data_IF_157522539297
#
_entry.id   IF_157522539297
#
_cell.length_a   1.000
_cell.length_b   1.000
_cell.length_c   1.000
_cell.angle_alpha   90.00
_cell.angle_beta   90.00
_cell.angle_gamma   90.00
#
_symmetry.space_group_name_H-M   'P 1'
#
loop_
_entity.id
_entity.type
_entity.pdbx_description
1 polymer ?
#
# COMPACT_ATOMS: atom_id res chain seq x y z
N UNK A 1 -7.59 0.38 -6.98
CA UNK A 1 -8.61 -1.67 -5.83
C UNK A 1 -9.32 -1.70 -6.05
N UNK A 2 -9.17 -2.48 -7.20
CA UNK A 2 -10.87 -3.50 -7.06
C UNK A 2 -10.95 -4.98 -7.05
N UNK A 3 -11.25 -5.92 -6.41
CA UNK A 3 -11.57 -7.14 -5.96
C UNK A 3 -11.63 -8.07 -7.44
N UNK A 4 -11.45 -9.25 -7.55
CA UNK A 4 -11.42 -10.03 -8.88
C UNK A 4 -12.73 -10.40 -9.59
N UNK A 5 -13.31 -10.82 -8.84
CA UNK A 5 -14.74 -10.43 -8.90
C UNK A 5 -15.24 -9.04 -9.42
N UNK A 6 -14.71 -7.83 -8.74
CA UNK A 6 -15.31 -6.34 -9.40
C UNK A 6 -14.31 -6.29 -11.02
N UNK A 7 -13.98 -6.77 -10.76
CA UNK A 7 -12.59 -6.58 -12.01
C UNK A 7 -13.54 -7.37 -13.24
N UNK A 8 -13.83 -8.64 -12.97
CA UNK A 8 -14.48 -9.61 -13.67
C UNK A 8 -16.17 -8.47 -14.40
N UNK A 9 -16.53 -8.53 -13.49
CA UNK A 9 -17.74 -7.48 -13.53
C UNK A 9 -17.61 -6.10 -14.29
N UNK A 10 -16.58 -5.08 -13.89
CA UNK A 10 -16.72 -4.45 -14.53
C UNK A 10 -16.08 -4.83 -16.46
N UNK A 11 -14.86 -5.39 -16.57
CA UNK A 11 -14.74 -5.80 -18.10
C UNK A 11 -15.91 -6.60 -19.11
N UNK A 12 -16.69 -7.20 -17.58
CA UNK A 12 -17.99 -8.19 -18.60
C UNK A 12 -19.06 -6.92 -18.62
N UNK A 13 -18.88 -5.65 -17.87
CA UNK A 13 -19.99 -4.87 -18.29
C UNK A 13 -19.38 -3.84 -19.21
N UNK A 14 -18.01 -3.75 -19.40
CA UNK A 14 -17.58 -2.99 -20.54
C UNK A 14 -17.25 -3.61 -21.90
N UNK A 15 -17.41 -5.16 -22.18
CA UNK A 15 -17.86 -5.61 -22.88
C UNK A 15 -19.06 -5.61 -23.47
N UNK A 16 -20.10 -5.77 -22.58
CA UNK A 16 -21.85 -5.74 -22.57
C UNK A 16 -22.23 -3.97 -23.54
N UNK A 17 -21.10 -3.12 -23.17
CA UNK A 17 -21.29 -1.89 -23.56
C UNK A 17 -21.08 -1.56 -24.64
N UNK A 18 -19.87 -2.46 -25.20
CA UNK A 18 -18.98 -2.37 -26.40
C UNK A 18 -19.86 -3.17 -27.46
N UNK A 19 -20.40 -4.27 -26.78
CA UNK A 19 -21.27 -4.89 -27.76
C UNK A 19 -22.73 -4.80 -28.27
N UNK A 20 -23.08 -3.40 -27.19
CA UNK A 20 -24.61 -3.07 -27.54
C UNK A 20 -24.35 -1.66 -28.51
N UNK A 21 -23.15 -1.21 -28.84
CA UNK A 21 -22.46 -0.14 -29.59
C UNK A 21 -22.86 -0.43 -30.84
N UNK A 22 -23.72 -1.05 -31.88
CA UNK A 22 -24.16 -0.94 -32.93
C UNK A 22 -25.38 -1.54 -33.28
N UNK A 23 -26.62 -0.62 -33.18
CA UNK A 23 -27.84 -0.12 -33.60
C UNK A 23 -28.37 0.37 -33.35
N UNK A 24 -28.14 1.81 -34.43
CA UNK A 24 -28.68 3.14 -34.46
C UNK A 24 -30.09 2.84 -34.76
N UNK A 25 -30.76 2.67 -33.76
CA UNK A 25 -32.28 2.94 -34.30
C UNK A 25 -32.75 4.46 -34.86
N UNK A 26 -33.49 4.52 -35.90
CA UNK A 26 -34.58 5.37 -36.90
C UNK A 26 -35.64 6.16 -35.76
N UNK A 27 -35.43 7.28 -35.85
CA UNK A 27 -36.90 8.20 -35.24
C UNK A 27 -37.69 8.12 -35.73
N UNK A 28 -38.78 8.52 -35.23
CA UNK A 28 -40.47 8.59 -36.00
C UNK A 28 -40.42 9.88 -36.20
N UNK A 29 -40.72 9.85 -37.71
CA UNK A 29 -41.72 11.40 -37.70
C UNK A 29 -42.58 11.15 -39.87
N UNK A 30 -43.92 10.94 -39.02
CA UNK A 30 -44.51 11.30 -40.24
C UNK A 30 -45.70 10.11 -40.13
N UNK A 31 -47.02 11.21 -39.58
CA UNK A 31 -48.40 10.74 -39.42
C UNK A 31 -48.84 11.33 -41.39
N UNK A 32 -49.79 10.18 -41.42
CA UNK A 32 -51.12 10.38 -42.36
C UNK A 32 -51.43 8.76 -42.62
N UNK A 33 -52.57 9.18 -42.51
CA UNK A 33 -54.12 8.26 -43.29
C UNK A 33 -53.78 7.34 -43.87
N UNK A 34 -54.82 6.19 -43.04
CA UNK A 34 -55.25 5.44 -44.69
C UNK A 34 -56.35 4.25 -43.83
N UNK A 35 -57.46 3.97 -44.51
CA UNK A 35 -58.98 3.70 -44.16
C UNK A 35 -59.07 1.93 -44.02
N UNK A 36 -59.89 1.74 -42.93
CA UNK A 36 -60.50 0.35 -43.59
C UNK A 36 -60.18 -0.68 -43.63
N UNK A 37 -60.38 -2.05 -42.99
CA UNK A 37 -60.99 -3.03 -43.28
C UNK A 37 -60.92 -4.37 -42.54
N UNK A 38 -61.72 -4.92 -41.53
CA UNK A 38 -61.80 -6.23 -41.32
C UNK A 38 -62.48 -7.13 -42.75
N UNK A 39 -62.16 -8.50 -42.77
CA UNK A 39 -62.78 -9.33 -41.78
C UNK A 39 -61.79 -10.55 -41.90
N UNK A 40 -62.75 -11.54 -40.80
CA UNK A 40 -62.47 -12.70 -40.60
C UNK A 40 -61.05 -14.05 -40.47
N UNK A 41 -61.41 -15.05 -39.13
CA UNK A 41 -61.30 -16.02 -39.76
C UNK A 41 -60.51 -16.71 -39.88
N UNK A 42 -59.43 -17.97 -39.73
CA UNK A 42 -59.08 -19.06 -39.95
C UNK A 42 -58.90 -19.78 -38.49
N UNK A 43 -59.21 -20.77 -38.42
CA UNK A 43 -59.26 -21.99 -37.35
C UNK A 43 -58.35 -23.24 -38.23
N UNK A 44 -57.31 -23.15 -37.32
CA UNK A 44 -56.48 -24.63 -37.56
C UNK A 44 -56.11 -25.25 -36.38
N UNK A 45 -56.17 -26.38 -36.20
CA UNK A 45 -55.85 -27.30 -34.94
C UNK A 45 -54.43 -27.94 -35.10
N UNK A 46 -54.05 -28.80 -34.24
CA UNK A 46 -53.21 -29.84 -33.40
C UNK A 46 -51.66 -29.31 -33.83
N UNK A 47 -50.33 -29.10 -32.77
CA UNK A 47 -50.60 -30.60 -32.32
C UNK A 47 -49.60 -30.27 -30.65
N UNK A 48 -49.79 -31.04 -29.68
CA UNK A 48 -50.00 -31.47 -28.48
C UNK A 48 -47.99 -31.68 -28.08
N UNK A 49 -47.35 -30.71 -28.13
CA UNK A 49 -45.56 -31.16 -27.65
C UNK A 49 -45.49 -30.83 -26.49
N UNK A 50 -45.64 -31.37 -25.37
CA UNK A 50 -45.04 -31.52 -23.86
C UNK A 50 -43.47 -31.01 -23.67
N UNK A 51 -43.69 -29.91 -23.36
CA UNK A 51 -42.05 -29.34 -23.13
C UNK A 51 -41.94 -29.16 -21.73
N UNK A 52 -41.73 -30.08 -21.08
CA UNK A 52 -41.02 -30.19 -19.64
C UNK A 52 -40.61 -28.81 -18.83
N UNK A 53 -41.42 -28.31 -18.19
CA UNK A 53 -40.89 -27.57 -17.26
C UNK A 53 -39.74 -27.72 -16.34
N UNK A 54 -38.60 -27.66 -16.82
CA UNK A 54 -37.16 -28.12 -16.02
C UNK A 54 -37.22 -26.72 -14.70
N UNK A 55 -37.73 -28.28 -13.78
CA UNK A 55 -37.94 -26.79 -12.37
C UNK A 55 -36.19 -27.00 -11.64
N UNK A 56 -35.80 -25.62 -12.55
CA UNK A 56 -34.60 -25.21 -11.80
C UNK A 56 -34.44 -25.31 -10.41
N UNK A 57 -34.05 -26.40 -10.29
CA UNK A 57 -33.40 -26.39 -8.62
C UNK A 57 -32.61 -25.52 -8.21
N UNK A 58 -32.98 -24.57 -7.56
CA UNK A 58 -31.83 -23.30 -6.89
C UNK A 58 -30.80 -24.32 -6.46
N UNK A 59 -29.55 -24.39 -7.10
CA UNK A 59 -28.50 -23.93 -6.32
C UNK A 59 -27.79 -23.42 -4.91
N UNK A 60 -28.51 -24.38 -4.05
CA UNK A 60 -28.30 -24.05 -3.30
C UNK A 60 -26.40 -24.02 -2.83
N UNK A 61 -25.74 -22.99 -2.61
CA UNK A 61 -24.56 -22.89 -2.55
C UNK A 61 -23.77 -24.52 -1.50
N UNK A 62 -23.42 -25.12 -1.56
CA UNK A 62 -22.70 -26.16 -0.25
C UNK A 62 -22.61 -25.63 0.83
N UNK A 63 -23.55 -25.72 2.24
CA UNK A 63 -23.06 -25.31 3.39
C UNK A 63 -21.96 -25.52 3.94
N UNK A 64 -21.07 -24.27 3.83
CA UNK A 64 -19.59 -24.86 4.20
C UNK A 64 -19.62 -25.21 5.27
N UNK A 65 -19.08 -27.30 5.21
CA UNK A 65 -18.39 -27.48 6.66
C UNK A 65 -16.87 -27.44 6.94
N UNK A 66 -16.46 -26.31 6.20
CA UNK A 66 -15.20 -26.29 5.60
C UNK A 66 -14.17 -25.33 6.56
N UNK A 67 -15.45 -24.78 7.39
CA UNK A 67 -14.91 -23.21 7.98
C UNK A 67 -13.56 -23.34 9.03
N UNK A 68 -13.21 -25.01 9.51
CA UNK A 68 -12.30 -24.93 10.53
C UNK A 68 -11.19 -24.66 10.08
N UNK A 69 -11.23 -25.70 8.81
CA UNK A 69 -9.90 -26.11 7.82
C UNK A 69 -9.52 -25.11 6.82
N UNK A 70 -10.08 -24.22 6.57
CA UNK A 70 -9.98 -22.75 5.90
C UNK A 70 -9.40 -21.71 7.17
N UNK A 71 -9.64 -21.99 8.30
CA UNK A 71 -9.75 -21.01 9.29
C UNK A 71 -7.58 -21.48 9.67
N UNK A 72 -7.29 -22.52 9.70
CA UNK A 72 -6.41 -22.88 10.42
C UNK A 72 -5.11 -22.60 9.32
N UNK A 73 -6.10 -22.54 7.85
CA UNK A 73 -5.09 -22.03 6.66
C UNK A 73 -4.49 -20.70 6.87
N UNK A 74 -5.49 -19.58 7.17
CA UNK A 74 -5.60 -18.42 7.24
C UNK A 74 -4.11 -18.01 8.39
N UNK A 75 -4.30 -18.86 9.48
CA UNK A 75 -3.80 -18.42 10.55
C UNK A 75 -1.88 -18.94 10.22
N UNK A 76 -1.86 -19.93 9.86
CA UNK A 76 -0.22 -19.90 9.00
C UNK A 76 0.11 -19.16 8.13
N UNK A 77 -0.46 -18.91 7.50
CA UNK A 77 -0.52 -18.12 6.09
C UNK A 77 -0.19 -16.69 6.26
N UNK A 78 -1.09 -16.09 7.55
CA UNK A 78 -0.95 -14.59 8.19
C UNK A 78 0.45 -14.42 8.81
N UNK A 79 0.82 -15.41 9.28
CA UNK A 79 1.89 -15.61 9.99
C UNK A 79 3.08 -15.62 9.38
N UNK A 80 3.39 -16.39 8.19
CA UNK A 80 4.05 -16.04 7.66
C UNK A 80 4.25 -14.69 6.89
N UNK A 81 2.88 -13.87 6.22
CA UNK A 81 3.22 -13.14 5.62
C UNK A 81 3.62 -11.72 6.56
N UNK A 82 3.03 -11.77 8.16
CA UNK A 82 3.52 -11.37 9.03
C UNK A 82 5.09 -10.88 9.75
N UNK A 83 5.35 -12.37 9.50
CA UNK A 83 6.80 -12.41 9.23
C UNK A 83 7.85 -11.37 8.08
N UNK A 84 7.19 -11.73 6.96
CA UNK A 84 8.07 -10.87 6.17
C UNK A 84 7.37 -9.36 5.91
N UNK A 85 6.41 -9.10 6.75
CA UNK A 85 6.40 -6.98 6.98
C UNK A 85 7.12 -6.86 8.15
N UNK A 86 7.35 -7.72 9.37
CA UNK A 86 8.26 -7.51 10.44
C UNK A 86 9.72 -7.20 10.29
N UNK A 87 10.04 -8.02 9.38
CA UNK A 87 11.41 -8.38 8.97
C UNK A 87 12.76 -6.95 8.53
N UNK A 88 11.50 -5.67 7.70
CA UNK A 88 13.10 -4.98 6.98
C UNK A 88 13.48 -4.22 8.50
N UNK A 89 12.82 -3.70 9.48
CA UNK A 89 13.00 -3.09 10.26
C UNK A 89 13.75 -3.31 11.58
N UNK A 90 13.41 -4.84 11.90
CA UNK A 90 14.24 -5.98 12.71
C UNK A 90 15.14 -5.25 13.68
N UNK A 91 15.26 -5.01 14.75
CA UNK A 91 16.50 -4.45 15.75
C UNK A 91 16.28 -5.35 16.59
N UNK A 92 17.41 -5.70 17.24
CA UNK A 92 17.66 -6.15 18.73
C UNK A 92 18.55 -5.25 19.58
N UNK A 93 18.13 -5.13 21.00
CA UNK A 93 18.83 -4.69 22.03
C UNK A 93 19.57 -5.66 22.61
N UNK A 94 20.98 -5.88 22.88
CA UNK A 94 21.94 -6.94 23.33
C UNK A 94 21.53 -6.88 24.71
N UNK A 95 21.39 -8.36 25.53
CA UNK A 95 20.76 -8.12 27.04
C UNK A 95 22.83 -7.78 27.64
N UNK A 96 23.55 -8.10 26.76
CA UNK A 96 25.05 -7.32 27.70
C UNK A 96 24.85 -5.77 27.67
N UNK A 97 24.51 -4.85 26.62
CA UNK A 97 24.64 -3.33 26.29
C UNK A 97 23.50 -3.33 27.78
N UNK A 98 22.30 -3.81 27.66
CA UNK A 98 21.60 -3.71 29.29
C UNK A 98 22.22 -3.76 30.19
N UNK A 99 23.21 -5.17 30.79
CA UNK A 99 23.71 -4.98 31.90
C UNK A 99 24.66 -4.15 32.10
N UNK A 100 25.06 -3.33 31.33
CA UNK A 100 26.30 -2.53 31.17
C UNK A 100 25.82 -1.09 31.07
N UNK A 101 24.29 -0.55 31.11
CA UNK A 101 24.23 0.30 30.97
C UNK A 101 24.29 1.11 30.15
N UNK A 102 24.43 1.03 28.76
CA UNK A 102 25.48 1.51 27.62
C UNK A 102 23.89 2.03 26.62
N UNK A 103 22.96 1.23 26.86
CA UNK A 103 21.80 1.47 25.60
C UNK A 103 21.67 2.92 25.68
N UNK A 104 22.08 3.31 24.58
CA UNK A 104 21.86 4.94 23.93
C UNK A 104 20.43 5.18 23.79
N UNK A 105 19.98 6.19 24.09
CA UNK A 105 18.47 6.74 24.22
C UNK A 105 18.89 8.54 23.22
N UNK A 106 17.63 8.23 22.50
CA UNK A 106 17.78 9.48 21.87
C UNK A 106 16.92 10.78 22.77
N UNK A 107 17.33 11.70 21.77
CA UNK A 107 16.33 13.10 22.81
C UNK A 107 14.96 12.72 23.15
N UNK A 108 14.45 12.21 22.28
CA UNK A 108 13.01 11.64 23.00
C UNK A 108 13.28 10.61 24.02
N UNK A 109 14.15 10.35 24.39
CA UNK A 109 14.34 9.50 25.35
C UNK A 109 14.08 7.67 24.99
N UNK A 110 13.86 7.33 23.36
CA UNK A 110 13.65 6.43 23.22
C UNK A 110 14.81 5.54 22.99
N UNK A 111 14.78 4.05 23.50
CA UNK A 111 16.27 3.04 23.13
C UNK A 111 16.75 2.82 21.76
N UNK A 112 17.59 3.02 21.54
CA UNK A 112 18.16 3.10 20.10
C UNK A 112 19.00 1.26 20.11
N UNK A 113 18.67 0.37 19.63
CA UNK A 113 18.76 -1.35 19.30
C UNK A 113 20.26 -1.25 18.22
N UNK A 114 20.19 -1.97 17.89
CA UNK A 114 21.11 -2.45 16.57
C UNK A 114 20.17 -3.09 15.62
N UNK A 115 20.20 -2.66 14.27
CA UNK A 115 19.63 -3.61 13.08
C UNK A 115 20.34 -4.79 12.93
N UNK A 116 19.30 -5.50 12.82
CA UNK A 116 19.82 -7.21 12.43
C UNK A 116 20.02 -7.18 11.54
N UNK A 117 19.74 -6.66 10.28
CA UNK A 117 20.08 -6.38 8.69
C UNK A 117 20.82 -5.25 8.74
N UNK A 118 22.28 -5.17 8.97
CA UNK A 118 23.10 -3.31 8.79
C UNK A 118 23.13 -3.04 7.43
N UNK A 119 22.32 -3.77 6.80
CA UNK A 119 22.56 -3.57 4.94
C UNK A 119 21.32 -3.10 5.04
N UNK A 120 20.22 -3.36 5.37
CA UNK A 120 18.98 -2.27 5.46
C UNK A 120 18.48 -1.07 4.94
N UNK A 121 17.51 -1.48 3.64
CA UNK A 121 17.30 0.31 3.31
C UNK A 121 17.17 1.50 4.22
N UNK A 122 15.89 0.64 5.16
CA UNK A 122 15.33 1.82 6.49
C UNK A 122 16.49 2.34 7.27
N UNK A 123 17.10 1.72 8.02
CA UNK A 123 17.96 2.53 8.46
C UNK A 123 19.28 2.96 7.82
N UNK A 124 20.01 2.02 6.35
CA UNK A 124 21.23 2.62 5.75
C UNK A 124 20.76 4.09 4.86
N UNK A 125 19.61 3.91 4.03
CA UNK A 125 19.21 4.54 3.02
C UNK A 125 18.39 5.25 3.63
N UNK A 126 17.37 5.51 4.27
CA UNK A 126 16.73 6.24 4.54
C UNK A 126 17.63 7.12 6.22
N UNK A 127 17.79 6.67 6.82
CA UNK A 127 18.95 7.37 7.88
C UNK A 127 17.93 7.20 9.29
N UNK A 128 16.50 6.36 8.93
CA UNK A 128 16.02 6.04 10.28
C UNK A 128 16.88 5.11 11.46
N UNK A 129 16.60 5.44 12.63
CA UNK A 129 17.37 4.60 13.82
C UNK A 129 16.64 3.78 13.73
N UNK A 130 17.59 2.22 14.52
CA UNK A 130 17.19 1.29 15.09
C UNK A 130 16.03 1.01 15.79
N UNK A 131 15.06 1.34 15.98
CA UNK A 131 13.92 1.85 17.61
C UNK A 131 12.88 1.05 17.40
N UNK A 132 12.14 0.99 18.50
CA UNK A 132 10.69 0.44 18.39
C UNK A 132 10.02 1.03 17.56
N UNK A 133 9.76 2.65 17.54
CA UNK A 133 8.65 3.17 16.71
C UNK A 133 9.92 3.25 15.68
N UNK A 134 10.62 3.10 14.69
CA UNK A 134 11.33 2.19 13.34
C UNK A 134 10.26 1.12 13.20
N UNK A 135 10.59 0.14 13.77
CA UNK A 135 10.25 -0.81 13.66
C UNK A 135 8.63 -1.11 13.31
N UNK A 136 8.04 -0.50 14.16
CA UNK A 136 6.45 -0.82 15.01
C UNK A 136 6.14 0.06 13.17
N UNK A 137 6.57 1.16 13.03
CA UNK A 137 5.73 1.98 11.67
C UNK A 137 6.09 1.84 10.66
N UNK A 138 7.22 0.69 10.63
CA UNK A 138 7.32 0.14 9.38
C UNK A 138 6.67 -0.90 9.17
N UNK A 139 6.78 -1.78 9.91
CA UNK A 139 5.83 -2.95 9.54
C UNK A 139 4.34 -2.13 9.80
N UNK A 140 3.82 -1.90 10.53
CA UNK A 140 2.19 -1.27 10.01
C UNK A 140 2.36 -0.41 8.47
N UNK A 141 3.32 0.05 8.26
CA UNK A 141 3.26 0.14 6.71
C UNK A 141 3.14 -0.67 5.56
N UNK A 142 3.60 -1.68 6.21
CA UNK A 142 3.45 -3.02 5.42
C UNK A 142 2.18 -3.84 5.44
N UNK A 143 1.78 -3.88 6.87
CA UNK A 143 0.57 -4.17 7.01
C UNK A 143 -0.40 -3.45 6.38
N UNK A 144 -0.37 -2.16 6.28
CA UNK A 144 -1.66 -1.13 5.47
C UNK A 144 -1.09 -2.05 4.03
N UNK A 145 -0.49 -1.73 3.29
CA UNK A 145 -0.21 -2.73 1.96
C UNK A 145 -1.51 -3.33 1.88
N UNK A 146 -0.93 -4.81 2.83
CA UNK A 146 -1.62 -5.60 2.87
C UNK A 146 -3.21 -5.61 3.04
N UNK A 147 -3.25 -4.67 3.96
CA UNK A 147 -4.56 -4.50 4.35
C UNK A 147 -5.91 -3.98 3.65
N UNK A 148 -5.28 -2.93 2.82
CA UNK A 148 -5.07 -2.42 1.32
C UNK A 148 -6.04 -3.18 0.66
N UNK A 149 -5.72 -4.22 0.02
CA UNK A 149 -5.69 -5.82 -0.92
C UNK A 149 -6.69 -6.64 0.05
N UNK A 150 -6.95 -6.84 1.41
CA UNK A 150 -7.50 -7.19 1.47
C UNK A 150 -8.78 -6.76 1.92
N UNK A 151 -9.62 -5.68 1.73
CA UNK A 151 -10.63 -4.84 1.94
C UNK A 151 -11.20 -4.90 0.96
N UNK A 152 -10.49 -5.72 -0.48
CA UNK A 152 -11.28 -6.35 -1.78
C UNK A 152 -11.81 -7.72 -1.53
N UNK A 153 -11.81 -8.76 -0.16
CA UNK A 153 -11.84 -9.73 -0.03
C UNK A 153 -13.54 -9.77 0.49
N UNK A 154 -14.14 -10.81 0.45
CA UNK A 154 -15.55 -11.32 1.01
C UNK A 154 -15.42 -10.27 2.24
N UNK A 155 -16.18 -10.34 2.94
CA UNK A 155 -16.12 -9.74 4.05
C UNK A 155 -15.72 -10.25 5.10
N UNK A 156 -16.72 -11.68 5.44
CA UNK A 156 -15.74 -12.89 6.18
C UNK A 156 -14.34 -13.11 6.42
N UNK A 157 -13.61 -12.89 5.21
CA UNK A 157 -12.03 -13.66 4.66
C UNK A 157 -11.51 -12.30 5.24
N UNK A 158 -12.00 -11.44 4.90
CA UNK A 158 -11.26 -9.67 5.31
C UNK A 158 -11.29 -9.97 6.80
N UNK A 159 -12.42 -9.97 7.63
CA UNK A 159 -12.27 -9.91 8.90
C UNK A 159 -11.21 -10.95 9.73
N UNK A 160 -11.25 -12.22 9.17
CA UNK A 160 -10.64 -13.18 9.44
C UNK A 160 -8.86 -13.29 9.18
N UNK A 161 -8.42 -12.69 8.52
CA UNK A 161 -7.47 -12.18 8.17
C UNK A 161 -6.68 -10.73 8.84
N UNK A 162 -7.67 -9.80 9.32
CA UNK A 162 -7.65 -8.41 9.39
C UNK A 162 -7.15 -8.46 10.48
N UNK A 163 -8.08 -9.69 11.30
CA UNK A 163 -7.87 -9.95 13.08
C UNK A 163 -6.48 -10.73 12.99
N UNK A 164 -6.79 -11.61 12.42
CA UNK A 164 -5.35 -12.46 12.36
C UNK A 164 -3.71 -11.98 12.47
N UNK A 165 -3.55 -10.85 11.14
CA UNK A 165 -2.64 -9.94 11.31
C UNK A 165 -2.03 -9.18 12.13
N UNK A 166 -2.91 -8.43 12.93
CA UNK A 166 -2.91 -7.71 13.96
C UNK A 166 -2.90 -8.45 15.08
N UNK A 167 -3.23 -9.16 15.28
CA UNK A 167 -2.95 -10.08 16.27
C UNK A 167 -1.74 -10.49 16.44
N UNK A 168 -1.17 -11.04 15.28
CA UNK A 168 0.46 -11.16 14.74
C UNK A 168 1.08 -9.76 15.66
N UNK A 169 0.45 -9.10 14.90
CA UNK A 169 1.64 -7.44 15.43
C UNK A 169 1.77 -7.80 17.19
N UNK A 170 0.14 -7.64 17.54
CA UNK A 170 0.78 -6.99 19.05
C UNK A 170 0.78 -7.81 19.93
N UNK A 171 1.21 -9.34 19.48
CA UNK A 171 1.71 -10.59 20.08
C UNK A 171 2.95 -9.87 20.15
N UNK A 172 3.78 -9.78 19.21
CA UNK A 172 5.47 -9.46 18.30
C UNK A 172 5.65 -8.31 19.00
N UNK A 173 4.90 -6.69 18.98
CA UNK A 173 5.11 -5.76 20.21
C UNK A 173 4.81 -6.04 21.45
N UNK A 174 4.36 -6.73 22.08
CA UNK A 174 4.32 -7.13 23.95
C UNK A 174 5.36 -7.60 24.02
N UNK A 175 5.73 -8.68 23.19
CA UNK A 175 7.17 -9.81 23.45
C UNK A 175 8.45 -8.50 23.21
N UNK A 176 8.64 -7.39 22.34
CA UNK A 176 9.83 -6.54 22.13
C UNK A 176 9.44 -5.84 23.48
N UNK A 177 8.30 -5.38 23.48
CA UNK A 177 8.41 -4.50 25.10
C UNK A 177 8.92 -5.40 26.06
N UNK A 178 8.33 -6.76 26.10
CA UNK A 178 8.87 -7.49 27.01
C UNK A 178 10.49 -7.93 27.47
N UNK A 179 11.10 -8.72 26.16
CA UNK A 179 12.30 -8.93 26.24
C UNK A 179 13.18 -7.72 25.74
N UNK A 180 13.22 -6.72 24.67
CA UNK A 180 14.13 -6.14 23.97
C UNK A 180 14.16 -4.42 25.23
N UNK A 181 12.91 -4.31 25.69
CA UNK A 181 12.72 -3.06 26.75
C UNK A 181 12.60 -3.31 28.00
N UNK A 182 12.85 -4.82 28.67
CA UNK A 182 12.24 -5.36 29.60
C UNK A 182 11.16 -4.43 30.63
N UNK A 183 10.14 -4.66 29.74
CA UNK A 183 8.97 -4.07 30.33
C UNK A 183 8.12 -5.54 31.42
N UNK A 184 8.88 -5.57 31.96
CA UNK A 184 7.99 -6.13 33.43
C UNK A 184 6.58 -5.90 33.41
N UNK A 185 6.29 -5.33 33.58
CA UNK A 185 4.87 -4.41 34.36
C UNK A 185 3.94 -4.81 33.39
N UNK A 186 2.96 -5.83 33.12
CA UNK A 186 1.53 -6.21 32.20
C UNK A 186 0.92 -4.60 32.25
N UNK A 187 0.78 -3.91 33.10
CA UNK A 187 -0.40 -3.08 32.97
C UNK A 187 0.69 -1.84 31.90
N UNK A 188 1.67 -1.88 32.23
CA UNK A 188 2.14 -0.59 31.50
C UNK A 188 2.81 -1.08 29.88
N UNK A 189 2.55 -2.01 30.12
CA UNK A 189 2.27 -3.07 28.54
C UNK A 189 1.26 -2.89 28.14
N UNK A 190 0.38 -3.32 28.43
CA UNK A 190 -1.39 -2.98 27.89
C UNK A 190 -1.44 -1.64 27.58
N UNK A 191 -1.16 -0.41 28.35
CA UNK A 191 -1.32 0.96 28.16
C UNK A 191 -0.38 1.12 26.82
N UNK A 192 0.68 0.93 26.92
CA UNK A 192 1.26 1.08 25.46
C UNK A 192 1.00 0.69 23.90
N UNK A 193 0.63 -0.73 24.51
CA UNK A 193 -0.41 -1.51 23.05
C UNK A 193 -1.75 -0.94 22.60
N UNK A 194 -2.23 -0.38 23.76
CA UNK A 194 -3.52 0.96 23.38
C UNK A 194 -3.23 2.24 22.80
N UNK A 195 -2.11 2.48 23.05
CA UNK A 195 -1.63 3.95 22.62
C UNK A 195 -1.21 3.41 20.90
N UNK A 196 -0.45 2.37 20.64
CA UNK A 196 -0.07 1.62 19.01
C UNK A 196 -1.37 1.46 18.18
N UNK A 197 -2.44 0.97 19.24
CA UNK A 197 -3.50 0.51 18.35
C UNK A 197 -4.56 2.12 17.74
N UNK A 198 -4.46 3.17 18.47
CA UNK A 198 -4.96 4.60 17.99
C UNK A 198 -3.99 4.58 16.71
N UNK A 199 -2.79 5.27 17.30
CA UNK A 199 -1.97 5.10 16.21
C UNK A 199 -1.61 3.78 14.58
N UNK A 200 -2.23 2.67 15.02
CA UNK A 200 -2.36 2.09 13.90
C UNK A 200 -3.53 2.67 13.00
N UNK A 201 -4.51 2.68 13.28
CA UNK A 201 -6.06 3.60 13.34
C UNK A 201 -5.57 4.78 12.46
N UNK A 202 -5.30 5.68 13.32
CA UNK A 202 -4.38 7.14 12.71
C UNK A 202 -3.73 7.03 11.33
N UNK A 203 -2.95 6.21 10.81
CA UNK A 203 -2.26 5.32 9.94
C UNK A 203 -2.89 4.75 8.98
N UNK A 204 -3.92 4.21 8.99
CA UNK A 204 -4.90 3.32 8.24
C UNK A 204 -5.14 5.08 7.35
N UNK A 205 -6.24 5.67 8.37
CA UNK A 205 -7.04 6.54 7.76
C UNK A 205 -5.94 7.94 7.04
N UNK A 206 -4.43 7.91 7.35
CA UNK A 206 -4.02 9.05 6.82
C UNK A 206 -3.33 8.19 5.35
N UNK A 207 -3.10 7.46 5.41
CA UNK A 207 -2.24 6.65 4.08
C UNK A 207 -3.67 6.40 2.95
N UNK A 208 -5.00 6.05 3.43
CA UNK A 208 -6.20 6.18 2.68
C UNK A 208 -6.67 7.19 2.08
N UNK A 209 -6.49 8.29 3.37
CA UNK A 209 -6.86 9.99 2.71
C UNK A 209 -5.23 10.68 1.68
N UNK A 210 -4.19 9.66 1.54
CA UNK A 210 -3.23 9.91 0.99
C UNK A 210 -3.31 9.57 -0.55
N UNK A 211 -3.75 8.31 -0.25
CA UNK A 211 -4.03 7.47 -1.99
C UNK A 211 -5.07 8.19 -2.34
N UNK A 212 -6.20 8.75 -2.38
CA UNK A 212 -7.16 9.56 -2.68
C UNK A 212 -6.80 10.95 -3.00
N UNK A 213 -6.30 11.82 -2.39
CA UNK A 213 -5.98 13.11 -2.51
C UNK A 213 -4.43 13.16 -3.41
N UNK A 214 -3.40 12.25 -3.43
CA UNK A 214 -2.18 12.15 -3.90
C UNK A 214 -1.09 12.44 -3.56
N UNK A 215 -0.08 12.26 -4.05
CA UNK A 215 1.27 12.30 -3.86
C UNK A 215 2.16 13.10 -2.71
N UNK A 216 1.75 13.79 -2.92
CA UNK A 216 1.99 15.10 -2.27
C UNK A 216 1.27 14.76 -0.41
N UNK A 217 0.20 14.20 -0.59
CA UNK A 217 -0.54 14.20 0.76
C UNK A 217 -0.27 12.88 1.12
N UNK A 218 0.22 11.65 0.60
CA UNK A 218 0.68 10.63 0.84
C UNK A 218 2.53 10.60 1.15
N UNK A 219 2.51 11.57 0.99
CA UNK A 219 4.40 12.10 1.19
C UNK A 219 4.20 12.61 2.56
N UNK A 220 3.36 13.23 2.92
CA UNK A 220 2.96 14.28 4.57
C UNK A 220 2.60 12.82 5.12
N UNK A 221 1.80 11.89 5.14
CA UNK A 221 1.13 10.86 6.04
C UNK A 221 2.43 10.23 6.08
N UNK A 222 3.42 9.52 4.94
CA UNK A 222 4.60 9.04 5.41
C UNK A 222 5.56 9.89 6.23
N UNK A 223 6.00 11.06 6.37
CA UNK A 223 6.47 11.94 6.91
C UNK A 223 6.42 12.09 8.27
N UNK A 224 4.93 12.09 8.49
CA UNK A 224 4.49 12.54 9.94
C UNK A 224 4.26 11.21 10.89
N UNK A 225 4.22 10.41 9.94
CA UNK A 225 4.26 8.89 10.75
C UNK A 225 5.58 7.96 10.69
N UNK A 226 6.65 7.99 10.01
CA UNK A 226 7.55 7.42 9.75
C UNK A 226 8.65 8.17 10.32
N UNK A 227 8.56 9.08 9.19
CA UNK A 227 9.97 10.27 9.88
C UNK A 227 9.09 11.16 11.44
N UNK A 228 8.48 10.81 11.65
CA UNK A 228 7.67 11.96 13.25
C UNK A 228 7.99 13.22 12.82
N UNK A 229 7.28 13.89 11.78
CA UNK A 229 7.58 15.00 11.18
C UNK A 229 8.69 15.82 11.13
N UNK A 230 9.92 14.78 11.17
CA UNK A 230 11.57 16.05 11.26
C UNK A 230 11.42 16.56 10.14
N UNK A 231 11.67 18.00 10.55
CA UNK A 231 12.22 18.99 9.39
C UNK A 231 13.62 18.52 8.35
N UNK A 232 14.44 17.80 9.04
CA UNK A 232 15.70 17.58 8.75
C UNK A 232 15.10 15.94 7.46
N UNK A 233 14.29 15.61 7.77
CA UNK A 233 13.95 14.62 6.95
C UNK A 233 14.24 14.84 4.81
N UNK A 234 14.93 13.78 4.84
CA UNK A 234 15.39 13.83 3.07
C UNK A 234 14.13 13.63 2.76
N UNK A 235 13.33 14.94 1.28
CA UNK A 235 12.67 15.05 0.79
C UNK A 235 12.24 13.72 -0.45
N UNK A 236 13.25 12.90 -1.38
CA UNK A 236 13.70 12.08 -1.94
C UNK A 236 13.20 10.60 -0.80
N UNK A 237 13.45 10.44 0.03
CA UNK A 237 12.99 9.15 0.84
C UNK A 237 11.64 9.16 0.95
N UNK A 238 11.30 10.59 1.11
CA UNK A 238 9.61 10.32 1.14
C UNK A 238 8.76 10.08 -0.60
N UNK A 239 9.57 10.67 -1.71
CA UNK A 239 9.12 10.45 -2.97
C UNK A 239 9.60 8.69 -2.92
N UNK A 240 10.88 8.37 -2.58
CA UNK A 240 11.05 6.56 -3.06
C UNK A 240 10.20 5.98 -2.13
N UNK A 241 9.66 6.21 -1.20
CA UNK A 241 8.59 5.20 -0.15
C UNK A 241 7.47 5.64 -0.86
N UNK A 242 6.52 6.44 -1.21
CA UNK A 242 5.46 6.73 -1.66
C UNK A 242 5.48 5.92 -3.26
N UNK A 243 6.50 6.07 -4.22
CA UNK A 243 6.63 5.75 -5.38
C UNK A 243 6.55 3.83 -4.81
N UNK A 244 7.57 3.36 -3.97
CA UNK A 244 7.03 1.82 -3.65
C UNK A 244 5.91 1.76 -3.06
N UNK A 245 5.31 2.39 -2.61
CA UNK A 245 3.47 2.18 -1.55
C UNK A 245 2.92 1.88 -3.12
N UNK A 246 2.81 2.94 -3.72
CA UNK A 246 2.03 2.59 -4.95
C UNK A 246 2.40 1.46 -5.81
N UNK A 247 3.56 1.42 -6.20
CA UNK A 247 4.00 0.14 -6.79
C UNK A 247 3.54 -1.04 -6.04
N UNK A 248 3.68 -1.28 -4.99
CA UNK A 248 3.22 -2.36 -3.94
C UNK A 248 2.14 -2.84 -4.44
N UNK A 249 1.06 -1.27 -3.78
CA UNK A 249 -0.46 -1.79 -4.07
C UNK A 249 -0.58 -2.16 -5.54
N UNK A 250 -0.13 -1.50 -6.42
CA UNK A 250 -0.86 -1.81 -7.79
C UNK A 250 -0.05 -3.68 -8.27
N UNK A 251 0.42 -3.91 -7.45
CA UNK A 251 1.29 -5.28 -8.02
C UNK A 251 0.25 -6.54 -6.83
N UNK A 252 0.18 -5.64 -5.73
CA UNK A 252 -0.93 -6.21 -5.08
C UNK A 252 -2.22 -6.59 -5.20
N UNK A 253 -2.71 -5.92 -6.16
CA UNK A 253 -3.90 -5.57 -7.23
C UNK A 253 -4.00 -6.66 -8.02
N UNK A 254 -3.43 -6.94 -8.83
CA UNK A 254 -2.51 -7.92 -10.01
C UNK A 254 -2.47 -9.32 -8.69
N UNK A 255 -2.48 -9.78 -7.93
CA UNK A 255 -2.69 -11.22 -7.14
C UNK A 255 -3.37 -11.59 -7.20
N UNK A 256 -3.61 -12.92 -7.15
CA UNK A 256 -5.02 -13.93 -7.15
C UNK A 256 -5.04 -13.95 -5.65
N UNK A 257 -6.85 -14.27 -5.54
CA UNK A 257 -7.40 -14.10 -4.14
C UNK A 257 -6.66 -15.67 -3.40
N UNK A 258 -6.55 -16.61 -4.29
CA UNK A 258 -5.99 -18.33 -3.90
C UNK A 258 -4.57 -17.94 -3.15
N UNK A 259 -3.69 -17.27 -4.51
CA UNK A 259 -2.46 -17.64 -3.94
C UNK A 259 -1.62 -16.08 -3.48
N UNK A 260 -2.76 -15.33 -2.80
CA UNK A 260 -2.18 -14.05 -2.38
C UNK A 260 -1.03 -13.86 -1.43
N UNK A 261 -1.65 -14.58 -0.26
CA UNK A 261 -0.31 -14.88 0.53
C UNK A 261 1.38 -14.67 0.37
N UNK A 262 1.55 -16.44 -0.56
CA UNK A 262 2.61 -16.11 -1.68
C UNK A 262 3.30 -15.05 -2.21
N UNK A 263 2.18 -14.37 -3.28
CA UNK A 263 2.98 -13.71 -3.78
C UNK A 263 2.89 -12.28 -3.21
N UNK A 264 1.89 -12.05 -1.99
CA UNK A 264 2.02 -10.46 -1.09
C UNK A 264 3.51 -10.81 -0.28
N UNK A 265 4.11 -11.58 -0.12
CA UNK A 265 4.86 -12.15 0.31
C UNK A 265 6.03 -11.42 -0.54
N UNK A 266 6.30 -12.38 -1.48
CA UNK A 266 7.02 -12.20 -3.00
C UNK A 266 7.24 -10.37 -3.22
N UNK A 267 6.44 -9.63 -3.02
CA UNK A 267 6.16 -8.33 -3.48
C UNK A 267 6.89 -7.97 -2.31
N UNK A 268 6.40 -7.97 -1.31
CA UNK A 268 6.83 -6.99 -0.23
C UNK A 268 8.33 -7.58 0.24
N UNK A 269 9.09 -8.59 -0.37
CA UNK A 269 10.43 -8.61 -0.16
C UNK A 269 11.41 -7.95 -0.78
N UNK A 270 10.61 -7.60 -2.27
CA UNK A 270 11.41 -6.09 -2.71
C UNK A 270 11.61 -4.85 -2.36
N UNK A 271 13.14 -4.66 -1.90
CA UNK A 271 13.17 -3.46 -1.28
C UNK A 271 12.77 -2.16 -1.97
N UNK A 272 13.19 -1.05 -1.10
CA UNK A 272 12.31 -0.01 -1.16
C UNK A 272 13.90 0.75 -1.93
N UNK A 273 14.76 0.21 -2.12
CA UNK A 273 16.04 0.96 -2.19
C UNK A 273 16.17 1.09 -4.05
N UNK A 274 15.11 0.06 -4.99
CA UNK A 274 14.97 0.01 -5.96
C UNK A 274 14.31 1.09 -6.65
N UNK A 275 13.22 2.18 -5.80
CA UNK A 275 12.68 3.57 -6.50
C UNK A 275 14.16 4.55 -5.77
N UNK A 276 14.92 4.41 -4.52
CA UNK A 276 16.13 5.76 -4.16
C UNK A 276 17.05 5.55 -5.26
N UNK A 277 17.49 4.14 -5.73
CA UNK A 277 18.55 4.37 -6.72
C UNK A 277 18.30 4.78 -7.77
N UNK A 278 16.84 4.98 -8.78
CA UNK A 278 16.43 5.64 -9.62
C UNK A 278 16.27 6.73 -9.72
N UNK A 279 15.98 6.89 -8.64
CA UNK A 279 16.05 8.43 -8.09
C UNK A 279 17.30 9.66 -8.03
N UNK A 280 18.63 8.81 -7.74
CA UNK A 280 19.77 9.17 -7.38
C UNK A 280 20.01 9.09 -8.66
N UNK A 281 20.26 8.16 -9.63
CA UNK A 281 20.95 8.19 -11.21
C UNK A 281 21.14 9.82 -11.66
N UNK A 282 20.18 10.47 -12.22
CA UNK A 282 20.61 11.61 -12.41
C UNK A 282 20.99 12.68 -11.26
N UNK A 283 21.00 12.52 -10.37
CA UNK A 283 22.15 13.53 -9.78
C UNK A 283 23.33 13.07 -9.49
N UNK A 284 23.46 11.72 -9.53
CA UNK A 284 24.85 11.61 -9.14
C UNK A 284 25.48 11.23 -10.93
N UNK A 285 25.15 11.50 -11.77
CA UNK A 285 25.46 11.56 -13.55
C UNK A 285 25.77 12.90 -13.23
N UNK A 286 24.86 13.98 -12.85
CA UNK A 286 25.41 15.44 -12.84
C UNK A 286 26.20 16.04 -11.97
N UNK A 287 26.68 15.54 -10.83
CA UNK A 287 27.89 15.44 -9.60
C UNK A 287 28.73 14.38 -10.64
N UNK A 288 28.96 14.25 -11.43
CA UNK A 288 30.45 13.49 -12.29
C UNK A 288 30.44 14.48 -13.56
N UNK A 289 29.57 15.01 -13.76
CA UNK A 289 29.49 16.39 -15.01
C UNK A 289 29.89 17.50 -14.12
N UNK A 290 29.92 17.59 -13.17
CA UNK A 290 30.02 18.95 -12.44
C UNK A 290 31.38 19.17 -12.54
N UNK A 291 32.61 18.64 -12.95
CA UNK A 291 33.82 18.88 -13.22
C UNK A 291 34.45 19.48 -14.74
N UNK A 292 33.17 19.86 -14.99
CA UNK A 292 33.14 20.81 -16.41
C UNK A 292 32.89 22.28 -15.93
N UNK A 293 33.70 23.07 -15.92
CA UNK A 293 33.54 24.45 -15.63
C UNK A 293 32.24 25.03 -16.99
N UNK A 294 30.79 25.50 -16.25
CA UNK A 294 30.07 25.95 -17.14
C UNK A 294 30.50 26.99 -17.73
N UNK A 295 29.92 27.33 -19.01
CA UNK A 295 30.14 28.62 -19.75
C UNK A 295 29.55 29.44 -19.40
N UNK A 296 30.30 30.93 -18.58
CA UNK A 296 29.61 32.16 -18.55
C UNK A 296 29.08 32.99 -19.72
N UNK A 297 27.84 33.25 -19.28
CA UNK A 297 26.22 33.47 -20.64
C UNK A 297 27.42 35.63 -20.55
N UNK A 298 27.73 36.05 -21.88
CA UNK A 298 28.23 37.01 -21.92
C UNK A 298 27.94 38.53 -21.25
N UNK A 299 26.47 38.39 -20.52
CA UNK A 299 26.27 39.56 -19.77
C UNK A 299 27.13 39.00 -17.96
N UNK A 300 27.36 37.81 -17.86
CA UNK A 300 28.04 37.67 -16.32
C UNK A 300 29.71 38.38 -16.37
N UNK A 301 30.04 38.64 -17.38
CA UNK A 301 31.33 39.08 -18.03
C UNK A 301 31.59 40.31 -17.80
N UNK A 302 30.37 41.11 -18.32
CA UNK A 302 29.81 42.29 -18.60
C UNK A 302 30.43 43.21 -16.86
N UNK A 303 29.36 42.51 -16.37
CA UNK A 303 29.22 43.17 -14.78
C UNK A 303 30.27 42.75 -14.10
N UNK A 304 31.07 41.79 -14.40
CA UNK A 304 32.67 41.79 -13.59
C UNK A 304 33.38 42.61 -13.97
N UNK A 305 33.79 42.75 -15.57
CA UNK A 305 34.66 43.93 -15.87
C UNK A 305 34.01 45.32 -15.51
N UNK A 306 33.16 45.42 -15.02
CA UNK A 306 32.17 46.94 -14.71
C UNK A 306 32.46 47.13 -13.23
N UNK A 307 33.04 46.21 -12.29
CA UNK A 307 32.91 46.26 -10.68
C UNK A 307 34.54 46.15 -10.86
N UNK A 308 35.29 45.68 -11.68
CA UNK A 308 37.09 45.65 -11.58
C UNK A 308 37.40 47.08 -11.50
N UNK A 309 36.90 48.10 -12.57
CA UNK A 309 37.10 49.36 -12.90
C UNK A 309 36.77 50.31 -11.59
N UNK A 310 35.70 49.96 -11.07
CA UNK A 310 35.06 50.98 -9.82
C UNK A 310 36.47 50.79 -8.63
N UNK A 311 36.59 49.69 -8.72
CA UNK A 311 37.60 49.35 -7.22
C UNK A 311 38.76 49.89 -7.84
N UNK A 312 39.41 50.40 -9.07
CA UNK A 312 40.85 50.89 -9.70
C UNK A 312 40.72 51.95 -9.04
N UNK A 313 39.27 52.54 -9.43
CA UNK A 313 39.41 54.30 -9.03
C UNK A 313 39.90 54.88 -7.97
N UNK A 314 39.24 54.33 -6.68
CA UNK A 314 39.50 54.23 -5.51
C UNK A 314 40.31 54.04 -4.64
N UNK A 315 41.65 54.14 -5.34
CA UNK A 315 43.28 53.73 -4.51
C UNK A 315 43.88 54.61 -5.46
#
# INVERSE_FOLDING_TARGET
>A
MACQTCRLHARSMLRSALGAGVAAAPSPAARKVATSSAPATVRSTTTTTRIQTARHFSSSSPRHILGLRDSYRVVGASERLFKVCAKPADYRITDEERKQDRVQKRDDGEEIGKAKDAENAWNKTFGLQPSFSTWSHVTMLHLYLINARLRCFDRDEYRNWSQQLIDHFFFECEKKMHLDHNITSSALRQRYLKDIFVQWRGLLLAYDEGLVKGDAVLASAVWRNLFKGDPHADPRALVAIVGWIRASLAALEGASDLTFAQQAAEILEKPVDVFWTRLEAPFLSDQEGGDKTLPQTPQQVKAKAAAADKVAATL
#
